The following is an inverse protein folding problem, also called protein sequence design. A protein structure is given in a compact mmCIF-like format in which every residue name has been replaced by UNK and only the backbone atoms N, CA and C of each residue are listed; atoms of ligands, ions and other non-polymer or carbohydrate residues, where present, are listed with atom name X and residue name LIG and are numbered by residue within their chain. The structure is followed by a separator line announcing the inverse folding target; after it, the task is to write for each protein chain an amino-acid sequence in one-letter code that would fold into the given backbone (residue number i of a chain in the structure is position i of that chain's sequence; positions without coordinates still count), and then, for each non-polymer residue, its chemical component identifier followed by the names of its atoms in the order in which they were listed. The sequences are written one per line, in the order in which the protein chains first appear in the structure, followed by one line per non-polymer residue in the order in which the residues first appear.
data_IF_498340741306
#
_entry.id   IF_498340741306
#
_cell.length_a   1.000
_cell.length_b   1.000
_cell.length_c   1.000
_cell.angle_alpha   90.00
_cell.angle_beta   90.00
_cell.angle_gamma   90.00
#
_symmetry.space_group_name_H-M   'P 1'
#
loop_
_entity.id
_entity.type
_entity.pdbx_description
1 polymer ?
#
# COMPACT_ATOMS: atom_id res chain seq x y z
N UNK A 1 -2.02 25.91 3.82
CA UNK A 1 -2.28 24.16 3.42
C UNK A 1 -2.33 24.20 2.42
N UNK A 2 -1.55 23.38 1.78
CA UNK A 2 -1.33 23.33 0.32
C UNK A 2 -2.74 22.86 -0.61
N UNK A 3 -3.05 23.21 -1.38
CA UNK A 3 -4.03 22.36 -1.69
C UNK A 3 -2.89 21.42 -2.85
N UNK A 4 -3.28 20.47 -2.20
CA UNK A 4 -2.88 19.05 -2.82
C UNK A 4 -4.09 18.89 -3.81
N UNK A 5 -3.80 19.42 -5.15
CA UNK A 5 -4.61 18.70 -6.56
C UNK A 5 -4.90 17.50 -6.72
N UNK A 6 -5.05 16.77 -6.12
CA UNK A 6 -4.93 15.36 -6.12
C UNK A 6 -5.66 14.72 -7.83
N UNK A 7 -4.81 14.19 -8.68
CA UNK A 7 -5.51 13.90 -9.93
C UNK A 7 -5.29 12.80 -9.91
N UNK A 8 -6.23 11.64 -10.04
CA UNK A 8 -6.36 10.46 -11.07
C UNK A 8 -5.07 10.31 -12.36
N UNK A 9 -4.95 9.53 -12.46
CA UNK A 9 -3.78 8.83 -13.86
C UNK A 9 -4.33 7.36 -13.68
N UNK A 10 -4.49 7.50 -15.34
CA UNK A 10 -4.84 6.40 -15.80
C UNK A 10 -4.21 5.45 -15.70
N UNK A 11 -3.94 3.74 -15.57
CA UNK A 11 -3.52 2.88 -15.61
C UNK A 11 -2.29 2.62 -16.82
N UNK A 12 -2.78 3.08 -18.05
CA UNK A 12 -2.28 3.12 -18.61
C UNK A 12 -1.04 4.06 -19.24
N UNK A 13 -1.21 5.35 -18.29
CA UNK A 13 -0.14 6.53 -18.16
C UNK A 13 0.38 6.17 -16.99
N UNK A 14 0.02 5.71 -16.11
CA UNK A 14 1.15 5.60 -15.04
C UNK A 14 2.27 5.22 -15.05
N UNK A 15 3.01 4.64 -16.04
CA UNK A 15 4.46 4.26 -16.12
C UNK A 15 5.50 5.44 -16.67
N UNK A 16 4.57 5.98 -17.73
CA UNK A 16 4.98 7.31 -18.25
C UNK A 16 4.90 8.27 -17.46
N UNK A 17 3.93 8.65 -16.71
CA UNK A 17 4.03 9.77 -15.67
C UNK A 17 4.98 9.69 -14.49
N UNK A 18 5.28 8.76 -13.84
CA UNK A 18 5.77 8.24 -13.00
C UNK A 18 7.28 7.63 -13.22
N UNK A 19 7.99 8.35 -14.43
CA UNK A 19 9.00 7.58 -15.18
C UNK A 19 10.23 8.04 -14.91
N UNK A 20 10.51 9.36 -14.11
CA UNK A 20 11.12 9.95 -13.48
C UNK A 20 11.12 9.52 -12.21
N UNK A 21 10.30 8.96 -11.50
CA UNK A 21 10.49 9.05 -10.17
C UNK A 21 11.34 7.30 -9.25
N UNK A 22 10.90 6.90 -8.56
CA UNK A 22 11.63 5.99 -7.42
C UNK A 22 10.39 5.81 -7.04
N UNK A 23 10.20 4.00 -7.07
CA UNK A 23 9.18 3.48 -6.19
C UNK A 23 9.83 3.38 -4.56
N UNK A 24 9.78 4.61 -4.28
CA UNK A 24 10.48 4.58 -2.45
C UNK A 24 9.86 3.66 -1.29
N UNK A 25 8.49 2.43 -1.79
CA UNK A 25 8.09 1.46 -1.18
C UNK A 25 8.92 0.18 -1.93
N UNK A 26 9.70 -0.10 -2.91
CA UNK A 26 10.14 -1.50 -2.86
C UNK A 26 10.98 -1.72 -2.17
N UNK A 27 10.87 -2.93 -1.71
CA UNK A 27 11.91 -3.89 -1.13
C UNK A 27 13.16 -3.74 -1.58
N UNK A 28 13.83 -3.58 -2.65
CA UNK A 28 14.67 -3.66 -3.34
C UNK A 28 15.58 -2.03 -2.56
N UNK A 29 15.37 -1.52 -1.99
CA UNK A 29 15.91 -0.38 -1.02
C UNK A 29 15.51 -0.11 0.24
N UNK A 30 15.22 -1.65 1.05
CA UNK A 30 14.91 -2.03 1.97
C UNK A 30 13.72 -1.54 2.25
N UNK A 31 12.77 -1.14 1.70
CA UNK A 31 11.25 -0.92 2.52
C UNK A 31 10.42 -2.00 3.03
N UNK A 32 10.39 -1.75 3.84
CA UNK A 32 9.45 -3.20 4.82
C UNK A 32 8.17 -2.63 5.35
N UNK A 33 7.38 -3.91 5.91
CA UNK A 33 6.16 -3.75 6.29
C UNK A 33 6.64 -3.47 7.90
N UNK A 34 6.53 -2.59 8.56
CA UNK A 34 6.63 -2.10 9.86
C UNK A 34 5.14 -2.41 11.05
N UNK A 35 4.28 -2.59 10.81
CA UNK A 35 3.29 -3.02 11.39
C UNK A 35 1.78 -3.45 10.28
N UNK A 36 1.11 -3.84 10.75
CA UNK A 36 -0.08 -4.16 10.29
C UNK A 36 -1.00 -4.65 11.18
N UNK A 37 -2.35 -4.47 11.06
CA UNK A 37 -3.62 -4.69 11.26
C UNK A 37 -3.91 -6.32 11.97
N UNK A 38 -3.66 -6.93 10.28
CA UNK A 38 -3.86 -7.72 9.92
C UNK A 38 -3.18 -8.24 8.06
N UNK A 39 -2.64 -9.71 8.32
CA UNK A 39 -2.35 -10.07 7.04
C UNK A 39 -2.46 -12.07 6.85
N UNK A 40 -3.48 -12.27 7.33
CA UNK A 40 -3.57 -13.97 7.64
C UNK A 40 -4.02 -14.38 5.93
N UNK A 41 -4.75 -14.23 4.93
CA UNK A 41 -4.03 -14.69 3.64
C UNK A 41 -3.39 -14.67 2.78
N UNK A 42 -2.76 -13.31 2.72
CA UNK A 42 -1.81 -12.78 1.96
C UNK A 42 -0.96 -12.04 2.86
N UNK A 43 0.34 -12.33 2.74
CA UNK A 43 1.63 -11.30 3.85
C UNK A 43 1.51 -9.68 3.07
N UNK A 44 1.27 -9.23 4.33
CA UNK A 44 1.47 -7.44 3.91
C UNK A 44 2.51 -6.92 2.84
N UNK A 45 3.92 -7.70 3.39
CA UNK A 45 5.20 -7.52 2.79
C UNK A 45 5.33 -7.71 1.08
N UNK A 46 4.30 -8.38 0.63
CA UNK A 46 3.83 -8.45 -0.30
C UNK A 46 3.40 -7.60 -1.34
N UNK A 47 3.02 -6.61 -0.74
CA UNK A 47 3.08 -4.83 -1.71
C UNK A 47 4.02 -4.42 -2.10
N UNK A 48 5.37 -4.59 -1.47
CA UNK A 48 6.68 -4.17 -1.36
C UNK A 48 7.69 -5.06 -2.47
N UNK A 49 7.27 -5.64 -3.31
CA UNK A 49 7.74 -6.80 -4.54
C UNK A 49 7.99 -6.03 -5.71
N UNK A 50 8.76 -5.87 -6.37
CA UNK A 50 9.11 -4.61 -7.25
C UNK A 50 8.68 -5.28 -8.75
N UNK A 51 8.56 -6.37 -8.55
CA UNK A 51 7.73 -7.23 -9.80
C UNK A 51 6.02 -7.05 -9.89
N UNK A 52 5.72 -7.15 -11.22
CA UNK A 52 4.30 -7.26 -11.71
C UNK A 52 4.27 -8.29 -10.24
N UNK A 53 2.71 -8.30 -9.92
CA UNK A 53 2.22 -9.69 -9.17
C UNK A 53 1.69 -10.52 -10.10
N UNK A 54 1.91 -11.67 -9.63
CA UNK A 54 1.16 -13.70 -10.39
C UNK A 54 0.19 -13.83 -9.87
N UNK A 55 -0.37 -14.82 -10.67
CA UNK A 55 -1.52 -15.84 -9.90
C UNK A 55 -1.03 -17.21 -10.52
N UNK A 56 -1.08 -17.99 -9.37
CA UNK A 56 -0.73 -19.35 -9.41
C UNK A 56 -2.18 -19.93 -8.68
N UNK A 57 -2.83 -20.29 -10.35
CA UNK A 57 -4.37 -20.86 -9.93
C UNK A 57 -4.45 -22.49 -9.21
N UNK A 58 -5.27 -22.92 -8.54
CA UNK A 58 -4.30 -24.38 -7.68
C UNK A 58 -3.68 -24.22 -6.41
N UNK A 59 -2.60 -23.44 -6.10
CA UNK A 59 -1.77 -23.08 -5.36
C UNK A 59 -2.27 -22.86 -3.89
N UNK A 60 -2.38 -23.67 -2.84
CA UNK A 60 -3.01 -23.19 -2.08
C UNK A 60 -1.90 -23.02 -0.59
N UNK A 61 -1.80 -22.22 0.37
CA UNK A 61 -1.34 -22.21 1.34
C UNK A 61 -2.32 -22.61 2.60
N UNK A 62 -1.98 -22.58 3.75
CA UNK A 62 -2.66 -23.01 4.96
C UNK A 62 -3.92 -22.30 5.58
N UNK A 63 -3.61 -21.09 5.05
CA UNK A 63 -4.97 -20.24 5.13
C UNK A 63 -6.17 -19.97 3.92
N UNK A 64 -5.47 -20.52 2.73
CA UNK A 64 -6.30 -20.77 1.72
C UNK A 64 -5.69 -20.37 0.44
N UNK A 65 -6.53 -19.72 -0.80
CA UNK A 65 -5.82 -19.83 -1.85
C UNK A 65 -4.84 -18.80 -1.90
N UNK A 66 -3.10 -18.99 -2.66
CA UNK A 66 -2.59 -17.98 -2.61
C UNK A 66 -2.59 -17.10 -3.41
N UNK A 67 -1.72 -15.94 -2.86
CA UNK A 67 -1.83 -14.82 -3.68
C UNK A 67 -1.15 -13.78 -3.39
N UNK A 68 -0.60 -13.11 -4.42
CA UNK A 68 0.52 -12.19 -4.72
C UNK A 68 0.32 -10.72 -4.34
N UNK A 69 -0.10 -10.44 -3.13
CA UNK A 69 -0.76 -8.93 -2.58
C UNK A 69 -0.78 -9.52 -1.25
N UNK A 70 -1.58 -8.55 -0.46
CA UNK A 70 -2.04 -8.18 0.81
C UNK A 70 -3.18 -8.58 1.09
N UNK A 71 -4.06 -9.52 1.70
CA UNK A 71 -5.03 -10.13 1.86
C UNK A 71 -5.55 -10.26 3.84
N UNK A 72 -6.15 -9.80 3.86
CA UNK A 72 -7.14 -9.86 5.61
C UNK A 72 -8.46 -10.51 5.91
N UNK A 73 -8.78 -11.33 6.49
CA UNK A 73 -9.21 -11.75 7.51
C UNK A 73 -10.93 -10.62 7.38
N UNK A 74 -12.29 -11.82 6.71
CA UNK A 74 -13.14 -10.88 6.56
C UNK A 74 -13.56 -10.63 7.68
N UNK A 75 -14.70 -9.91 7.70
CA UNK A 75 -15.48 -8.59 8.60
C UNK A 75 -14.76 -8.53 9.92
N UNK A 76 -13.58 -7.68 9.34
CA UNK A 76 -13.45 -6.66 10.22
C UNK A 76 -13.98 -5.80 11.30
N UNK A 77 -13.91 -5.82 12.53
CA UNK A 77 -14.56 -5.29 13.27
C UNK A 77 -14.03 -3.85 13.20
N UNK A 78 -13.24 -2.83 13.04
CA UNK A 78 -12.41 -1.77 12.71
C UNK A 78 -12.83 -1.13 11.62
N UNK A 79 -12.60 0.08 11.98
CA UNK A 79 -13.57 0.72 9.90
C UNK A 79 -12.61 0.17 8.93
N UNK A 80 -11.04 -0.04 9.08
CA UNK A 80 -10.06 -0.73 7.69
C UNK A 80 -9.19 -1.63 8.71
N UNK A 81 -8.55 -1.85 7.61
CA UNK A 81 -7.53 -2.94 7.73
C UNK A 81 -6.05 -2.03 7.17
N UNK A 82 -5.00 -1.92 7.89
CA UNK A 82 -3.96 -0.82 7.90
C UNK A 82 -2.71 -1.36 7.41
N UNK A 83 -1.57 -0.96 6.97
CA UNK A 83 -0.24 -1.31 7.25
C UNK A 83 0.83 -0.45 6.95
N UNK A 84 1.46 -0.44 7.77
CA UNK A 84 2.60 0.77 7.95
C UNK A 84 3.72 0.58 7.46
N UNK A 85 4.62 1.14 6.36
CA UNK A 85 5.83 0.57 5.53
C UNK A 85 6.50 2.03 5.96
N UNK A 86 7.71 1.42 6.66
CA UNK A 86 8.77 2.18 6.51
C UNK A 86 9.63 2.12 5.34
N UNK A 87 10.06 3.34 4.56
CA UNK A 87 10.92 3.93 3.29
C UNK A 87 12.16 3.56 3.89
N UNK A 88 12.79 2.53 3.01
CA UNK A 88 14.33 2.43 2.97
C UNK A 88 15.56 3.46 3.09
N UNK A 89 14.62 4.54 2.36
CA UNK A 89 15.50 5.94 2.39
C UNK A 89 15.09 6.39 3.16
N UNK A 90 16.11 7.52 3.97
CA UNK A 90 16.14 8.69 5.19
C UNK A 90 15.25 9.03 4.69
N UNK A 91 15.07 10.12 3.66
CA UNK A 91 13.86 10.51 3.65
C UNK A 91 13.30 11.01 1.84
N UNK A 92 12.13 11.18 1.74
CA UNK A 92 12.06 11.72 0.42
C UNK A 92 10.48 11.92 0.18
N UNK A 93 10.11 12.46 -0.87
CA UNK A 93 8.98 13.49 -1.62
C UNK A 93 7.92 12.31 -2.11
N UNK A 94 7.05 12.39 -2.14
CA UNK A 94 5.84 11.40 -2.50
C UNK A 94 5.37 12.35 -3.62
N UNK A 95 5.44 11.81 -4.84
CA UNK A 95 5.04 12.25 -5.68
C UNK A 95 3.62 11.79 -6.64
N UNK A 96 3.08 10.45 -5.80
CA UNK A 96 2.00 10.31 -6.22
C UNK A 96 2.32 8.78 -5.43
N UNK A 97 1.32 7.73 -5.78
CA UNK A 97 1.04 6.56 -5.12
C UNK A 97 0.32 5.65 -5.97
N UNK A 98 0.56 4.56 -6.18
CA UNK A 98 0.13 3.40 -7.29
C UNK A 98 -0.48 2.38 -6.28
N UNK A 99 -1.91 2.01 -6.45
CA UNK A 99 -2.82 0.61 -5.62
C UNK A 99 -2.99 -0.06 -7.18
N UNK A 100 -2.26 -1.49 -6.82
CA UNK A 100 -2.91 -2.05 -7.72
C UNK A 100 -3.41 -3.62 -6.72
N UNK A 101 -4.79 -3.71 -7.59
CA UNK A 101 -5.76 -5.09 -7.10
C UNK A 101 -5.20 -6.25 -7.89
N UNK A 102 -4.12 -6.41 -8.63
CA UNK A 102 -4.16 -7.43 -9.50
C UNK A 102 -4.64 -8.52 -8.65
N UNK A 103 -5.47 -9.40 -9.36
CA UNK A 103 -5.83 -10.78 -9.39
C UNK A 103 -6.98 -10.62 -8.08
N UNK A 104 -7.18 -9.69 -7.45
CA UNK A 104 -8.28 -9.08 -6.67
C UNK A 104 -9.57 -9.05 -7.24
N UNK A 105 -10.78 -9.92 -7.16
CA UNK A 105 -11.96 -9.54 -8.63
C UNK A 105 -13.04 -9.09 -7.54
N UNK A 106 -13.38 -10.04 -6.35
CA UNK A 106 -14.55 -10.13 -5.41
C UNK A 106 -13.86 -9.68 -4.44
N UNK A 107 -12.81 -9.75 -4.19
CA UNK A 107 -12.20 -9.53 -2.34
C UNK A 107 -10.98 -7.92 -2.28
N UNK A 108 -11.11 -7.55 -3.30
CA UNK A 108 -9.99 -6.16 -3.49
C UNK A 108 -10.07 -5.28 -2.26
N UNK A 109 -9.72 -4.21 -1.80
CA UNK A 109 -9.86 -3.09 -0.97
C UNK A 109 -10.81 -2.10 -1.49
N UNK A 110 -12.56 -2.00 -1.11
CA UNK A 110 -12.92 -1.12 -1.91
C UNK A 110 -12.22 0.49 -2.16
N UNK A 111 -11.70 0.74 -1.28
CA UNK A 111 -11.08 2.36 -1.03
C UNK A 111 -9.75 2.09 0.01
N UNK A 112 -8.55 3.02 -0.67
CA UNK A 112 -7.30 3.15 0.02
C UNK A 112 -7.21 4.62 0.25
N UNK A 113 -6.68 4.73 1.69
CA UNK A 113 -6.46 6.18 1.88
C UNK A 113 -5.19 5.85 2.20
N UNK A 114 -4.09 6.83 1.94
CA UNK A 114 -2.81 7.00 2.37
C UNK A 114 -2.53 7.87 3.42
N UNK A 115 -1.70 7.76 4.17
CA UNK A 115 -1.07 8.87 5.71
C UNK A 115 0.70 8.45 5.22
N UNK A 116 1.11 9.81 5.49
CA UNK A 116 2.65 9.73 6.05
C UNK A 116 2.90 10.80 7.02
N UNK A 117 4.45 10.55 7.42
CA UNK A 117 5.23 10.79 8.29
C UNK A 117 6.26 10.82 8.15
N UNK A 118 7.23 12.43 8.37
CA UNK A 118 8.59 12.34 8.71
C UNK A 118 9.24 12.60 10.14
N UNK A 119 9.16 11.33 11.12
CA UNK A 119 9.35 11.25 12.29
C UNK A 119 10.78 10.97 12.75
N UNK A 120 12.29 12.25 12.58
CA UNK A 120 13.12 11.19 12.74
C UNK A 120 13.54 11.04 14.21
N UNK A 121 13.23 11.36 14.89
CA UNK A 121 13.12 11.93 16.55
C UNK A 121 12.32 10.81 17.31
N UNK A 122 11.28 10.20 16.61
CA UNK A 122 10.24 9.11 16.97
C UNK A 122 10.93 7.79 17.36
N UNK A 123 10.71 7.11 18.39
CA UNK A 123 11.41 5.76 18.35
C UNK A 123 10.46 4.83 17.68
N UNK A 124 11.00 4.56 16.51
CA UNK A 124 10.23 3.02 15.76
C UNK A 124 8.85 2.46 16.38
N UNK A 125 9.16 2.02 17.54
CA UNK A 125 7.86 1.37 18.61
C UNK A 125 6.62 1.73 18.58
N UNK A 126 7.08 3.67 18.51
CA UNK A 126 5.80 4.97 18.81
C UNK A 126 4.93 4.91 17.45
N UNK A 127 6.22 4.87 16.32
CA UNK A 127 5.26 4.85 14.67
C UNK A 127 4.23 3.61 14.72
N UNK A 128 5.35 2.60 14.96
CA UNK A 128 4.21 1.58 14.50
C UNK A 128 3.04 0.98 15.78
N UNK A 129 2.63 1.75 16.63
CA UNK A 129 1.79 2.00 17.41
C UNK A 129 0.32 2.41 16.24
N UNK A 130 -0.66 1.75 16.50
CA UNK A 130 -2.13 1.67 15.59
C UNK A 130 -2.93 3.45 16.22
N UNK A 131 -2.64 3.55 17.16
CA UNK A 131 -2.72 5.55 17.87
C UNK A 131 -1.99 6.71 17.50
N UNK A 132 -0.87 6.12 16.80
CA UNK A 132 0.08 7.27 17.02
C UNK A 132 -0.69 7.97 15.80
N UNK A 133 -0.44 9.38 16.45
CA UNK A 133 -0.99 10.96 15.85
C UNK A 133 -0.18 11.28 15.13
N UNK A 134 0.57 10.96 14.61
CA UNK A 134 1.85 11.78 13.71
C UNK A 134 1.72 11.65 12.38
N UNK A 135 0.46 11.00 12.45
CA UNK A 135 0.10 10.60 10.40
C UNK A 135 -0.28 11.60 9.85
N UNK A 136 -0.10 12.33 8.92
CA UNK A 136 -1.16 13.44 7.86
C UNK A 136 -1.63 12.56 6.78
N UNK A 137 -2.60 12.87 6.44
CA UNK A 137 -3.14 12.09 5.34
C UNK A 137 -2.82 12.71 3.75
N UNK A 138 -2.25 12.31 3.04
CA UNK A 138 -1.87 12.81 1.93
C UNK A 138 -2.57 12.42 0.31
N UNK A 139 -3.54 11.21 0.25
CA UNK A 139 -4.44 10.72 0.01
C UNK A 139 -5.57 10.51 0.18
N UNK A 140 -6.72 11.44 0.26
CA UNK A 140 -7.99 11.13 1.22
C UNK A 140 -8.67 9.68 0.45
N UNK A 141 -9.73 9.10 1.40
CA UNK A 141 -9.92 7.79 0.75
C UNK A 141 -10.53 7.92 -0.94
N UNK A 142 -9.90 7.13 -1.66
CA UNK A 142 -10.20 6.90 -3.26
C UNK A 142 -10.85 5.55 -3.44
N UNK A 143 -11.57 4.77 -4.42
CA UNK A 143 -11.98 4.04 -5.33
C UNK A 143 -10.82 3.04 -5.72
N UNK A 144 -10.44 2.14 -4.93
CA UNK A 144 -9.35 1.13 -6.28
C UNK A 144 -10.17 0.31 -7.41
N UNK A 145 -11.49 -0.42 -7.20
CA UNK A 145 -12.32 -1.23 -7.90
C UNK A 145 -11.53 -2.35 -8.24
N UNK A 146 -11.82 -3.43 -9.04
CA UNK A 146 -11.53 -5.44 -9.41
C UNK A 146 -10.58 -5.00 -10.54
N UNK A 147 -9.14 -5.95 -9.61
CA UNK A 147 -8.02 -5.74 -10.79
C UNK A 147 -7.87 -5.33 -11.63
N UNK A 148 -7.28 -3.74 -10.89
CA UNK A 148 -6.59 -3.09 -11.73
C UNK A 148 -5.75 -2.37 -10.79
N UNK A 149 -4.68 -1.50 -11.89
CA UNK A 149 -3.58 -1.00 -11.67
C UNK A 149 -4.64 0.94 -11.37
N UNK A 150 -4.32 1.49 -10.38
CA UNK A 150 -4.51 3.24 -10.39
C UNK A 150 -3.76 4.06 -9.31
N UNK A 151 -3.49 4.63 -9.90
CA UNK A 151 -2.60 5.73 -9.25
C UNK A 151 -2.89 7.29 -9.14
N UNK A 152 -2.74 7.65 -7.94
CA UNK A 152 -3.03 9.31 -7.96
C UNK A 152 -1.30 10.02 -7.91
N UNK A 153 -1.49 11.62 -8.03
CA UNK A 153 -0.54 12.26 -8.06
C UNK A 153 -1.01 13.76 -7.25
#
# INVERSE_FOLDING_TARGET
MADNNITFVPAEEIDSVFAHTTNLASSGLNSHVFACSNDYFAAASNLLTPTAPINRPGVFVHTGAWYDGWETRRHNPEPYDWVVIKLGVASGSIQGVEVDTGFFVGNYGEKAELQATYAPGAPDTEVADANYKGWTTILPPQPCGPKQRRAWK
#
